data_IF_763183217154
#
_entry.id   IF_763183217154
#
_cell.length_a   1.000
_cell.length_b   1.000
_cell.length_c   1.000
_cell.angle_alpha   90.00
_cell.angle_beta   90.00
_cell.angle_gamma   90.00
#
_symmetry.space_group_name_H-M   'P 1'
#
loop_
_entity.id
_entity.type
_entity.pdbx_description
1 polymer ?
#
# COMPACT_ATOMS: atom_id res chain seq x y z
N UNK A 1 -27.15 50.04 41.13
CA UNK A 1 -27.33 48.40 41.07
C UNK A 1 -27.45 48.60 39.03
N UNK A 2 -27.02 47.82 38.79
CA UNK A 2 -26.63 47.30 37.20
C UNK A 2 -25.46 48.17 36.21
N UNK A 3 -24.50 47.37 35.97
CA UNK A 3 -23.59 47.44 35.06
C UNK A 3 -23.84 46.12 33.95
N UNK A 4 -23.71 46.32 32.74
CA UNK A 4 -23.50 45.74 31.37
C UNK A 4 -23.46 46.89 29.94
N UNK A 5 -22.79 47.05 29.91
CA UNK A 5 -21.00 46.72 29.19
C UNK A 5 -21.42 45.94 27.84
N UNK A 6 -20.29 46.36 26.95
CA UNK A 6 -21.44 45.74 25.34
C UNK A 6 -20.58 44.90 24.98
N UNK A 7 -20.44 44.07 23.98
CA UNK A 7 -19.74 43.25 23.50
C UNK A 7 -20.14 42.98 21.94
N UNK A 8 -18.89 43.80 20.96
CA UNK A 8 -18.62 43.96 19.54
C UNK A 8 -18.32 42.20 19.11
N UNK A 9 -19.10 41.74 18.15
CA UNK A 9 -19.00 40.75 17.66
C UNK A 9 -17.65 41.07 16.06
N UNK A 10 -16.39 40.16 16.62
CA UNK A 10 -15.38 40.20 14.79
C UNK A 10 -15.65 39.16 14.47
N UNK A 11 -16.37 39.46 12.70
CA UNK A 11 -16.10 38.27 12.39
C UNK A 11 -14.76 38.17 11.55
N UNK A 12 -14.26 36.78 11.70
CA UNK A 12 -12.64 36.75 11.65
C UNK A 12 -12.26 35.72 11.56
N UNK A 13 -12.83 34.33 11.17
CA UNK A 13 -11.99 33.05 11.03
C UNK A 13 -12.36 32.02 9.92
N UNK A 14 -12.57 32.32 8.76
CA UNK A 14 -13.33 31.24 7.90
C UNK A 14 -12.16 30.93 6.96
N UNK A 15 -11.45 32.14 6.35
CA UNK A 15 -10.63 31.95 5.37
C UNK A 15 -9.26 31.28 5.66
N UNK A 16 -8.57 31.69 6.88
CA UNK A 16 -7.09 31.28 6.90
C UNK A 16 -7.13 30.12 7.25
N UNK A 17 -8.61 29.24 7.81
CA UNK A 17 -8.36 27.91 7.94
C UNK A 17 -7.72 26.71 6.04
N UNK A 18 -9.23 27.58 4.87
CA UNK A 18 -9.20 27.41 3.95
C UNK A 18 -7.90 27.34 3.32
N UNK A 19 -7.07 28.67 3.75
CA UNK A 19 -5.40 28.57 2.83
C UNK A 19 -4.19 27.72 3.76
N UNK A 20 -4.62 27.32 4.78
CA UNK A 20 -4.00 26.06 5.62
C UNK A 20 -4.08 24.82 5.20
N UNK A 21 -5.63 24.69 4.78
CA UNK A 21 -5.80 23.01 3.99
C UNK A 21 -5.19 22.69 2.83
N UNK A 22 -5.28 23.91 2.19
CA UNK A 22 -4.14 24.06 0.59
C UNK A 22 -2.99 23.70 0.76
N UNK A 23 -1.74 24.51 1.73
CA UNK A 23 -0.82 24.33 1.59
C UNK A 23 -0.57 23.15 2.31
N UNK A 24 -0.97 22.36 3.57
CA UNK A 24 -0.74 21.18 3.89
C UNK A 24 -0.64 20.01 3.29
N UNK A 25 -1.58 20.00 1.64
CA UNK A 25 -1.92 19.03 1.20
C UNK A 25 -0.64 19.09 0.00
N UNK A 26 -0.45 20.51 -0.42
CA UNK A 26 0.62 20.30 -1.15
C UNK A 26 2.00 19.56 -0.83
N UNK A 27 2.56 20.19 0.83
CA UNK A 27 3.58 19.80 1.04
C UNK A 27 3.46 18.81 1.32
N UNK A 28 2.34 17.55 1.69
CA UNK A 28 2.43 16.10 1.98
C UNK A 28 2.30 15.08 0.98
N UNK A 29 2.29 16.05 -0.79
CA UNK A 29 2.33 15.28 -1.52
C UNK A 29 4.01 14.93 -2.43
N UNK A 30 4.84 15.95 -1.86
CA UNK A 30 6.14 16.25 -1.77
C UNK A 30 7.11 15.35 -1.04
N UNK A 31 6.47 14.82 0.05
CA UNK A 31 7.21 13.55 1.10
C UNK A 31 7.09 12.35 0.17
N UNK A 32 6.87 11.92 -0.84
CA UNK A 32 6.78 10.43 -1.63
C UNK A 32 7.52 11.10 -2.49
N UNK A 33 8.45 12.06 -3.23
CA UNK A 33 9.13 12.35 -3.93
C UNK A 33 10.54 13.02 -3.42
N UNK A 34 10.82 12.79 -1.99
CA UNK A 34 12.35 12.78 -2.17
C UNK A 34 13.25 11.83 -1.37
N UNK A 35 12.51 10.81 -2.48
CA UNK A 35 13.96 9.53 -2.39
C UNK A 35 13.93 9.11 -3.60
N UNK A 36 13.99 9.97 -4.91
CA UNK A 36 15.01 9.44 -5.96
C UNK A 36 15.45 10.81 -7.02
N UNK A 37 15.60 11.42 -5.56
CA UNK A 37 17.03 12.58 -6.35
C UNK A 37 18.70 12.30 -5.95
N UNK A 38 19.56 12.33 -6.76
CA UNK A 38 20.73 11.59 -6.64
C UNK A 38 21.18 12.68 -5.34
N UNK A 39 22.17 11.27 -5.06
CA UNK A 39 23.20 11.73 -4.83
C UNK A 39 24.55 12.66 -5.69
N UNK A 40 24.50 13.74 -5.20
CA UNK A 40 25.62 15.00 -5.78
C UNK A 40 26.85 14.58 -4.62
N UNK A 41 28.02 14.16 -4.86
CA UNK A 41 29.44 13.75 -4.34
C UNK A 41 29.56 15.74 -4.38
N UNK A 42 30.01 16.19 -2.68
CA UNK A 42 30.38 17.67 -2.36
C UNK A 42 31.45 16.59 -1.43
N UNK A 43 32.88 16.82 -2.29
CA UNK A 43 34.05 16.61 -1.50
C UNK A 43 34.08 17.91 -0.65
N UNK A 44 34.63 17.27 0.66
CA UNK A 44 35.13 18.26 1.25
C UNK A 44 36.24 16.91 2.26
N UNK A 45 37.22 17.13 1.92
CA UNK A 45 38.24 16.80 2.88
C UNK A 45 38.44 17.42 4.32
N UNK A 46 38.88 16.75 5.37
CA UNK A 46 40.09 16.77 6.13
C UNK A 46 40.42 16.31 6.82
N UNK A 47 41.69 15.33 6.94
CA UNK A 47 42.28 14.73 7.68
C UNK A 47 41.65 13.81 9.12
N UNK A 48 41.79 12.84 9.42
CA UNK A 48 43.36 12.33 10.72
C UNK A 48 43.72 11.04 10.56
N UNK A 49 44.90 10.83 10.35
CA UNK A 49 45.98 9.41 10.80
C UNK A 49 45.74 8.57 10.13
N UNK A 50 46.74 8.55 9.29
CA UNK A 50 47.76 6.80 9.18
C UNK A 50 48.35 6.33 10.31
N UNK A 51 48.07 5.06 10.90
CA UNK A 51 48.82 4.23 10.96
C UNK A 51 48.65 2.66 10.56
N UNK A 52 49.89 2.45 9.39
CA UNK A 52 50.37 1.33 9.29
C UNK A 52 50.77 -0.05 10.05
N UNK A 53 50.51 -1.07 9.89
CA UNK A 53 50.79 -1.96 9.85
C UNK A 53 50.31 -3.62 8.88
N UNK A 54 51.09 -3.87 8.04
CA UNK A 54 51.60 -5.09 7.58
C UNK A 54 51.68 -6.32 8.53
N UNK A 55 51.02 -7.45 7.87
CA UNK A 55 51.71 -8.78 7.31
C UNK A 55 50.99 -9.59 7.02
N UNK A 56 50.60 -10.67 6.29
CA UNK A 56 49.80 -11.95 5.87
C UNK A 56 51.61 -12.27 5.62
N UNK A 57 51.25 -13.87 5.51
CA UNK A 57 50.84 -15.05 6.07
C UNK A 57 52.09 -15.94 6.15
N UNK A 58 52.23 -17.05 6.61
CA UNK A 58 51.86 -18.64 5.33
C UNK A 58 51.06 -19.51 5.80
N UNK A 59 50.94 -19.94 4.41
CA UNK A 59 50.40 -22.08 4.54
C UNK A 59 51.05 -22.83 4.65
N UNK A 60 50.14 -24.10 4.78
CA UNK A 60 50.70 -25.36 4.74
C UNK A 60 49.35 -26.01 4.29
N UNK A 61 49.26 -26.47 3.34
CA UNK A 61 49.69 -27.91 2.90
C UNK A 61 49.17 -29.58 3.49
N UNK A 62 48.19 -30.07 3.12
CA UNK A 62 48.23 -31.50 2.72
C UNK A 62 47.19 -32.10 2.42
N UNK A 63 46.39 -32.51 1.61
CA UNK A 63 44.89 -33.72 1.60
C UNK A 63 46.21 -34.74 1.27
N UNK A 64 46.17 -35.97 1.51
CA UNK A 64 45.28 -37.09 -0.06
C UNK A 64 44.57 -38.32 0.37
N UNK A 65 43.87 -38.66 -0.63
CA UNK A 65 43.22 -40.19 -1.34
C UNK A 65 42.51 -40.86 -0.55
N UNK A 66 41.03 -41.00 -1.60
CA UNK A 66 40.73 -42.48 -2.28
C UNK A 66 40.10 -43.59 -1.44
N UNK A 67 38.94 -44.29 -1.85
CA UNK A 67 38.53 -45.25 -2.26
C UNK A 67 37.15 -45.16 -2.09
N UNK A 68 35.90 -46.08 -2.58
CA UNK A 68 35.92 -46.53 -3.89
C UNK A 68 34.66 -47.68 -4.19
N UNK A 69 33.72 -47.66 -5.17
CA UNK A 69 32.77 -48.73 -5.24
C UNK A 69 31.42 -48.80 -5.36
N UNK A 70 30.96 -48.57 -6.33
CA UNK A 70 29.94 -49.18 -7.40
C UNK A 70 29.16 -50.47 -6.77
N UNK A 71 27.41 -50.97 -6.79
CA UNK A 71 27.28 -50.72 -7.92
C UNK A 71 25.52 -51.02 -7.63
N UNK A 72 24.86 -50.98 -8.70
CA UNK A 72 23.71 -51.65 -8.99
C UNK A 72 22.46 -52.39 -8.33
N UNK A 73 21.52 -51.57 -8.79
CA UNK A 73 19.94 -52.69 -8.90
C UNK A 73 18.58 -52.37 -8.84
N UNK A 74 17.98 -51.94 -10.04
CA UNK A 74 16.67 -52.35 -10.64
C UNK A 74 16.50 -53.52 -11.36
N UNK A 75 15.02 -54.09 -11.78
CA UNK A 75 14.40 -53.56 -11.78
C UNK A 75 12.79 -54.60 -11.25
N UNK A 76 11.80 -54.50 -10.73
CA UNK A 76 10.68 -55.24 -11.75
C UNK A 76 9.29 -54.54 -11.88
N UNK A 77 8.51 -54.29 -13.26
CA UNK A 77 7.00 -54.36 -13.11
C UNK A 77 6.63 -55.59 -12.65
N UNK A 78 5.11 -55.46 -12.31
CA UNK A 78 4.23 -56.41 -13.23
C UNK A 78 2.93 -56.14 -12.95
N UNK A 79 2.40 -56.40 -13.86
CA UNK A 79 0.44 -55.87 -14.69
C UNK A 79 0.02 -57.01 -14.56
N UNK A 80 -1.61 -56.85 -14.40
CA UNK A 80 -3.04 -57.48 -14.91
C UNK A 80 -3.96 -56.60 -14.01
N UNK A 81 -4.98 -56.04 -14.57
CA UNK A 81 -6.22 -56.61 -16.03
C UNK A 81 -6.62 -57.64 -15.54
N UNK A 82 -8.36 -57.80 -15.32
CA UNK A 82 -9.40 -57.34 -16.02
C UNK A 82 -10.24 -57.99 -15.12
N UNK A 83 -11.72 -56.84 -15.36
CA UNK A 83 -13.26 -57.63 -15.62
C UNK A 83 -14.23 -57.15 -14.71
N UNK A 84 -15.39 -56.88 -15.20
CA UNK A 84 -16.70 -56.43 -15.00
C UNK A 84 -17.75 -57.14 -14.08
N UNK A 85 -18.52 -56.76 -12.85
CA UNK A 85 -19.64 -56.45 -13.17
C UNK A 85 -20.26 -55.88 -12.07
N UNK A 86 -21.19 -55.17 -12.56
CA UNK A 86 -22.49 -54.80 -11.20
C UNK A 86 -23.51 -55.78 -11.15
N UNK A 87 -24.56 -55.83 -10.19
CA UNK A 87 -25.97 -55.21 -10.74
C UNK A 87 -26.50 -54.53 -9.15
N UNK A 88 -27.51 -53.82 -9.45
CA UNK A 88 -28.24 -52.65 -9.35
C UNK A 88 -29.22 -53.06 -7.75
N UNK A 89 -29.04 -51.51 -6.73
CA UNK A 89 -30.26 -52.37 -5.38
C UNK A 89 -29.83 -50.98 -4.67
N UNK A 90 -30.82 -49.95 -4.88
CA UNK A 90 -31.75 -49.01 -3.90
C UNK A 90 -31.28 -49.31 -2.76
N UNK A 91 -30.42 -47.85 -2.29
CA UNK A 91 -30.46 -46.68 -1.51
C UNK A 91 -29.98 -45.53 -1.55
N UNK A 92 -30.57 -44.43 -1.55
CA UNK A 92 -30.43 -43.00 -1.19
C UNK A 92 -29.88 -42.55 -0.05
N UNK A 93 -28.26 -42.33 -0.20
CA UNK A 93 -28.08 -41.56 1.83
C UNK A 93 -27.97 -39.91 1.15
N UNK A 94 -28.65 -39.52 2.29
CA UNK A 94 -28.72 -38.03 2.66
C UNK A 94 -27.79 -36.98 2.12
N UNK A 95 -27.91 -36.26 1.29
CA UNK A 95 -26.89 -35.16 0.76
C UNK A 95 -26.24 -34.75 2.29
N UNK A 96 -25.48 -35.42 2.51
CA UNK A 96 -24.45 -34.53 3.39
C UNK A 96 -24.53 -33.32 2.65
N UNK A 97 -24.62 -32.05 3.53
CA UNK A 97 -23.66 -30.79 3.20
C UNK A 97 -22.39 -30.73 2.67
N UNK A 98 -22.01 -30.60 1.56
CA UNK A 98 -20.34 -30.35 0.88
C UNK A 98 -19.78 -29.51 2.04
N UNK A 99 -19.33 -29.51 2.84
CA UNK A 99 -18.46 -28.87 3.70
C UNK A 99 -18.53 -27.87 2.89
N UNK A 100 -18.77 -26.42 3.60
CA UNK A 100 -17.94 -24.93 3.01
C UNK A 100 -16.61 -24.95 2.10
N UNK A 101 -16.62 -24.44 1.21
CA UNK A 101 -15.25 -24.17 0.93
C UNK A 101 -15.21 -23.02 1.90
N UNK A 102 -14.03 -22.91 3.19
CA UNK A 102 -13.79 -22.13 3.98
C UNK A 102 -13.07 -21.27 3.00
N UNK A 103 -13.60 -19.71 3.06
CA UNK A 103 -12.93 -18.56 2.96
C UNK A 103 -11.34 -18.57 3.15
N UNK A 104 -10.69 -18.56 2.60
CA UNK A 104 -8.95 -18.42 3.04
C UNK A 104 -9.10 -17.13 3.63
N UNK A 105 -9.33 -16.74 4.75
CA UNK A 105 -9.45 -16.52 5.86
C UNK A 105 -8.60 -15.04 5.82
N UNK A 106 -9.69 -13.82 5.12
CA UNK A 106 -8.92 -12.58 4.81
C UNK A 106 -8.39 -11.76 5.95
N UNK A 107 -6.95 -12.07 5.81
CA UNK A 107 -6.03 -11.59 6.83
C UNK A 107 -5.71 -10.50 7.49
N UNK A 108 -6.35 -9.31 6.92
CA UNK A 108 -6.35 -7.91 6.76
C UNK A 108 -5.85 -7.12 8.42
N UNK A 109 -6.57 -7.80 9.41
CA UNK A 109 -6.42 -7.25 10.46
C UNK A 109 -4.57 -8.08 10.77
N UNK A 110 -4.05 -9.27 10.69
CA UNK A 110 -3.35 -10.09 11.07
C UNK A 110 -1.63 -9.60 10.24
N UNK A 111 -2.09 -8.89 9.01
CA UNK A 111 -1.18 -8.27 8.23
C UNK A 111 -0.76 -6.75 8.75
N UNK A 112 -1.78 -6.12 9.11
CA UNK A 112 -1.73 -4.89 9.90
C UNK A 112 -1.11 -4.92 11.34
N UNK A 113 -1.60 -5.88 12.11
CA UNK A 113 -1.15 -6.15 13.80
C UNK A 113 0.53 -6.54 12.95
N UNK A 114 0.90 -7.58 12.22
CA UNK A 114 2.46 -7.88 12.10
C UNK A 114 3.15 -6.25 11.94
N UNK A 115 2.26 -5.68 11.14
CA UNK A 115 3.39 -4.22 10.51
C UNK A 115 3.37 -3.57 11.47
N UNK A 116 2.56 -3.46 12.38
CA UNK A 116 2.61 -2.84 13.68
C UNK A 116 3.57 -2.81 15.14
N UNK A 117 3.38 -4.61 15.00
CA UNK A 117 4.26 -5.31 15.83
C UNK A 117 6.46 -4.73 15.15
N UNK A 118 6.18 -4.99 13.75
CA UNK A 118 7.49 -4.24 13.68
C UNK A 118 7.69 -2.67 13.62
N UNK A 119 6.89 -2.48 13.44
CA UNK A 119 7.21 -0.80 13.78
C UNK A 119 7.36 -0.43 15.38
N UNK A 120 6.65 -1.15 15.97
CA UNK A 120 6.52 -1.38 17.34
C UNK A 120 8.19 -1.60 18.12
N UNK A 121 8.78 -2.51 17.57
CA UNK A 121 9.76 -3.34 17.62
C UNK A 121 10.83 -2.21 17.32
N UNK A 122 10.82 -2.02 16.01
CA UNK A 122 12.01 -0.86 15.30
C UNK A 122 11.92 0.25 16.53
N UNK A 123 10.74 1.04 16.66
CA UNK A 123 10.92 2.51 17.46
C UNK A 123 11.36 1.54 19.02
N UNK A 124 11.19 0.76 19.73
CA UNK A 124 11.65 0.19 20.75
C UNK A 124 12.79 0.19 20.82
N UNK A 125 13.66 0.00 20.06
CA UNK A 125 15.28 -0.40 19.82
C UNK A 125 15.85 1.19 19.64
N UNK A 126 15.34 2.05 19.54
CA UNK A 126 16.29 3.56 19.09
C UNK A 126 15.97 4.19 20.46
N UNK A 127 17.27 4.53 20.96
CA UNK A 127 17.64 5.28 21.67
C UNK A 127 17.26 6.89 21.88
N UNK A 128 16.99 7.53 20.96
CA UNK A 128 16.35 8.71 21.00
C UNK A 128 14.98 8.78 21.07
N UNK A 129 14.04 7.40 20.55
CA UNK A 129 12.82 7.54 20.79
C UNK A 129 12.56 7.25 22.52
N UNK A 130 13.42 6.18 22.83
CA UNK A 130 13.16 6.19 24.16
C UNK A 130 13.44 7.27 25.28
N UNK A 131 14.30 8.16 25.16
CA UNK A 131 14.83 9.21 25.49
C UNK A 131 13.38 10.00 25.37
N UNK A 132 12.58 9.98 24.48
CA UNK A 132 11.38 10.60 24.13
C UNK A 132 10.19 10.44 25.04
N UNK A 133 10.19 8.84 24.90
CA UNK A 133 9.15 8.04 25.83
C UNK A 133 9.13 8.61 26.79
N UNK A 134 10.58 8.47 27.93
CA UNK A 134 10.67 9.03 29.26
C UNK A 134 10.19 10.30 29.48
N UNK A 135 10.61 11.02 28.58
CA UNK A 135 10.23 12.92 28.81
C UNK A 135 9.44 12.97 28.61
N UNK A 136 8.26 12.43 27.64
CA UNK A 136 6.63 12.16 27.36
C UNK A 136 6.11 11.89 28.95
N UNK A 137 6.27 10.56 29.67
CA UNK A 137 5.95 9.88 30.62
C UNK A 137 6.62 10.62 32.11
N UNK A 138 7.63 11.35 32.24
CA UNK A 138 8.27 12.16 32.91
C UNK A 138 6.96 13.58 33.32
N UNK A 139 6.73 14.58 31.96
CA UNK A 139 6.31 15.54 31.98
C UNK A 139 5.00 15.08 32.29
N UNK A 140 4.20 13.88 32.21
CA UNK A 140 3.12 13.21 32.46
C UNK A 140 3.06 13.37 34.12
N UNK A 141 3.53 13.06 34.25
CA UNK A 141 3.88 12.59 36.14
C UNK A 141 4.00 14.12 36.91
N UNK A 142 5.07 14.78 36.31
CA UNK A 142 5.06 15.60 37.15
C UNK A 142 4.54 16.90 36.98
N UNK A 143 3.37 17.00 35.90
CA UNK A 143 2.37 17.44 35.36
C UNK A 143 0.98 17.33 36.29
N UNK A 144 0.54 16.44 37.44
CA UNK A 144 -0.16 15.69 38.03
C UNK A 144 -0.84 14.56 36.73
N UNK A 145 -0.61 14.38 36.35
CA UNK A 145 -1.31 13.11 35.36
C UNK A 145 -2.01 14.05 34.50
N UNK A 146 -1.63 14.66 33.87
CA UNK A 146 -2.09 16.04 32.46
C UNK A 146 -1.44 16.05 31.44
N UNK A 147 -1.37 16.24 30.19
CA UNK A 147 -1.18 16.40 29.12
C UNK A 147 -1.06 17.73 29.03
N UNK A 148 -0.07 18.13 28.75
CA UNK A 148 -0.01 19.54 28.37
C UNK A 148 0.63 19.32 26.85
N UNK A 149 0.88 21.26 26.47
CA UNK A 149 1.06 21.13 25.25
C UNK A 149 2.53 21.07 24.64
N UNK A 150 3.76 20.82 25.75
CA UNK A 150 4.80 20.34 25.75
C UNK A 150 5.21 18.69 25.17
N UNK A 151 4.10 18.01 26.04
CA UNK A 151 3.83 16.53 26.01
C UNK A 151 3.14 16.27 24.85
N UNK A 152 2.49 16.75 24.64
CA UNK A 152 1.25 16.45 23.43
C UNK A 152 2.42 16.87 21.86
N UNK A 153 3.16 17.87 22.27
CA UNK A 153 4.14 17.89 21.15
C UNK A 153 5.46 17.05 21.13
N UNK A 154 5.96 16.63 22.26
CA UNK A 154 6.12 15.09 21.67
C UNK A 154 5.75 13.69 21.93
N UNK A 155 4.60 13.81 21.96
CA UNK A 155 3.83 12.37 21.61
C UNK A 155 3.55 12.54 19.91
N UNK A 156 3.51 14.08 19.76
CA UNK A 156 3.01 14.09 17.69
C UNK A 156 4.46 13.80 17.25
N UNK A 157 5.45 13.83 17.77
CA UNK A 157 7.20 13.81 17.21
C UNK A 157 7.41 12.32 17.04
N UNK A 158 6.74 11.34 18.03
CA UNK A 158 6.93 9.93 18.42
C UNK A 158 6.06 9.33 17.28
N UNK A 159 4.44 9.94 17.12
CA UNK A 159 4.14 9.25 16.19
C UNK A 159 4.43 9.42 14.61
N UNK A 160 4.74 10.88 14.26
CA UNK A 160 5.37 10.90 13.47
C UNK A 160 6.77 10.15 12.83
N UNK A 161 7.39 9.95 13.67
CA UNK A 161 8.73 8.88 13.64
C UNK A 161 8.45 7.40 13.36
N UNK A 162 7.23 7.12 13.86
CA UNK A 162 6.64 5.50 13.71
C UNK A 162 6.38 5.90 12.25
N UNK A 163 5.33 6.82 12.09
CA UNK A 163 4.95 6.70 10.70
C UNK A 163 5.05 6.54 9.78
N UNK A 164 6.77 6.60 10.02
CA UNK A 164 7.74 6.96 8.88
C UNK A 164 7.65 5.67 8.83
N UNK A 165 8.22 5.05 9.46
CA UNK A 165 8.67 3.59 9.72
C UNK A 165 7.46 2.47 9.27
N UNK A 166 6.60 2.60 9.48
CA UNK A 166 5.37 1.90 9.27
C UNK A 166 4.90 2.06 7.69
N UNK A 167 5.12 3.38 7.65
CA UNK A 167 5.29 3.84 5.56
C UNK A 167 6.00 2.78 5.11
N UNK A 168 7.16 3.42 5.55
CA UNK A 168 8.51 2.53 4.58
C UNK A 168 8.39 0.84 4.65
N UNK A 169 8.06 0.53 5.80
CA UNK A 169 7.48 -1.09 5.68
C UNK A 169 6.93 -1.57 4.63
N UNK A 170 5.44 -0.73 4.81
CA UNK A 170 4.37 -1.24 4.27
C UNK A 170 4.73 -1.05 2.47
N UNK A 171 5.69 0.45 1.89
CA UNK A 171 5.62 0.41 0.95
C UNK A 171 6.84 -0.03 -0.04
N UNK A 172 7.87 -1.04 0.84
CA UNK A 172 8.90 -2.06 0.06
C UNK A 172 8.35 -3.36 0.43
N UNK A 173 6.64 -3.38 1.13
CA UNK A 173 6.07 -4.88 0.95
C UNK A 173 5.47 -5.25 -0.56
N UNK A 174 6.57 -5.56 -1.58
CA UNK A 174 5.89 -5.81 -3.02
C UNK A 174 5.60 -7.07 -3.21
N UNK A 175 5.28 -7.53 -4.40
CA UNK A 175 4.71 -8.97 -4.70
C UNK A 175 6.27 -9.54 -4.81
N UNK A 176 6.43 -10.84 -4.76
CA UNK A 176 8.16 -11.47 -4.69
C UNK A 176 8.50 -11.94 -5.82
N UNK A 177 7.51 -12.03 -7.21
CA UNK A 177 7.97 -12.51 -8.25
C UNK A 177 7.75 -10.97 -9.48
N UNK A 178 6.99 -9.51 -8.58
CA UNK A 178 7.62 -8.33 -9.05
C UNK A 178 8.80 -8.08 -9.90
N UNK A 179 9.28 -7.11 -11.18
CA UNK A 179 9.71 -7.55 -11.74
C UNK A 179 9.99 -5.80 -12.44
N UNK A 180 10.71 -4.99 -12.48
CA UNK A 180 10.77 -4.01 -13.31
C UNK A 180 11.13 -3.77 -14.86
N UNK A 181 10.43 -2.89 -15.64
CA UNK A 181 10.65 -2.43 -16.95
C UNK A 181 12.59 -2.35 -17.06
N UNK A 182 13.03 -3.06 -17.75
CA UNK A 182 14.23 -2.22 -18.54
C UNK A 182 14.12 -1.40 -19.56
N UNK A 183 15.11 -0.69 -19.89
CA UNK A 183 15.38 0.56 -20.92
C UNK A 183 14.83 0.81 -21.59
N UNK A 184 14.29 -0.71 -22.84
CA UNK A 184 13.45 -0.72 -23.89
C UNK A 184 12.02 -0.88 -23.54
N UNK A 185 12.20 -1.57 -22.68
CA UNK A 185 10.72 -1.95 -21.79
C UNK A 185 9.81 -0.49 -21.68
N UNK A 186 10.55 0.25 -20.93
CA UNK A 186 10.38 1.81 -20.64
C UNK A 186 9.73 2.72 -21.38
N UNK A 187 10.71 2.67 -22.97
CA UNK A 187 10.12 2.97 -24.02
C UNK A 187 9.26 2.76 -24.58
N UNK A 188 8.77 1.37 -24.79
CA UNK A 188 7.89 0.65 -25.33
C UNK A 188 6.65 1.33 -24.69
N UNK A 189 6.73 1.36 -23.18
CA UNK A 189 5.58 1.66 -22.73
C UNK A 189 4.90 2.89 -22.36
N UNK A 190 5.95 3.86 -22.61
CA UNK A 190 5.68 5.29 -22.72
C UNK A 190 5.26 5.16 -24.23
N UNK A 191 5.22 4.95 -25.59
CA UNK A 191 5.10 4.99 -26.92
C UNK A 191 3.79 4.31 -26.88
N UNK A 192 3.09 3.05 -26.20
CA UNK A 192 2.18 2.40 -25.79
C UNK A 192 0.84 3.18 -24.99
N UNK A 193 1.13 4.17 -23.98
CA UNK A 193 0.44 5.21 -23.44
C UNK A 193 -0.05 5.84 -24.00
N UNK A 194 0.79 6.84 -25.11
CA UNK A 194 0.30 7.81 -26.13
C UNK A 194 -0.54 7.29 -26.81
N UNK A 195 -0.37 5.84 -27.54
CA UNK A 195 -1.05 5.36 -28.61
C UNK A 195 -2.58 5.32 -27.61
N UNK A 196 -2.27 4.74 -26.71
CA UNK A 196 -3.40 4.41 -25.92
C UNK A 196 -4.49 5.59 -25.66
N UNK A 197 -3.86 7.06 -25.03
CA UNK A 197 -4.11 8.17 -24.92
C UNK A 197 -5.17 8.84 -26.18
N UNK A 198 -4.67 8.81 -27.65
CA UNK A 198 -4.94 9.21 -28.42
C UNK A 198 -6.29 7.75 -28.98
N UNK A 199 -6.29 7.16 -28.62
CA UNK A 199 -7.34 6.09 -29.14
C UNK A 199 -8.41 5.74 -27.95
N UNK A 200 -8.51 6.08 -26.82
CA UNK A 200 -9.75 5.94 -25.61
C UNK A 200 -10.27 6.82 -26.22
N UNK A 201 -11.50 6.39 -25.70
CA UNK A 201 -12.59 7.13 -26.06
C UNK A 201 -13.27 7.84 -24.98
N UNK A 202 -13.23 7.15 -23.88
CA UNK A 202 -14.28 6.92 -22.61
C UNK A 202 -13.15 8.30 -21.90
N UNK A 203 -12.00 8.18 -21.52
CA UNK A 203 -10.92 8.58 -20.41
C UNK A 203 -10.11 9.35 -21.23
N UNK A 204 -9.20 10.11 -20.61
CA UNK A 204 -8.30 10.62 -20.43
C UNK A 204 -6.76 10.11 -19.53
N UNK A 205 -5.77 9.74 -20.39
CA UNK A 205 -4.95 9.48 -19.61
C UNK A 205 -3.39 10.64 -19.46
N UNK A 206 -3.16 10.94 -18.16
CA UNK A 206 -2.75 12.53 -17.70
C UNK A 206 -1.16 11.72 -16.78
N UNK A 207 0.05 12.82 -16.84
CA UNK A 207 0.77 12.55 -15.93
C UNK A 207 0.13 13.07 -14.53
N UNK A 208 0.51 12.40 -13.43
CA UNK A 208 0.46 12.57 -12.34
C UNK A 208 1.10 13.57 -11.65
N UNK A 209 0.85 14.65 -10.97
CA UNK A 209 1.42 16.03 -10.72
C UNK A 209 1.51 16.97 -12.02
N UNK A 210 0.88 16.82 -12.89
CA UNK A 210 0.75 17.68 -14.45
C UNK A 210 -0.51 16.82 -14.99
N UNK A 211 -1.62 17.08 -14.52
CA UNK A 211 -2.78 16.83 -14.97
C UNK A 211 -3.78 17.99 -15.71
N UNK A 212 -3.10 19.36 -15.28
CA UNK A 212 -3.49 20.54 -16.46
C UNK A 212 -3.07 20.15 -18.08
N UNK A 213 -2.19 19.41 -18.04
CA UNK A 213 -1.53 19.13 -19.06
C UNK A 213 -1.60 17.81 -19.97
N UNK A 214 -1.79 18.15 -21.25
CA UNK A 214 -2.67 16.92 -22.61
C UNK A 214 -1.15 16.03 -22.16
N UNK A 215 -1.48 14.21 -22.19
CA UNK A 215 -0.81 13.81 -22.38
C UNK A 215 0.38 13.79 -23.90
N UNK A 216 -0.45 13.92 -24.86
CA UNK A 216 0.42 14.85 -26.33
C UNK A 216 1.46 15.84 -25.95
N UNK A 217 1.40 16.65 -25.47
CA UNK A 217 1.67 17.73 -25.12
C UNK A 217 3.26 17.53 -24.39
N UNK A 218 2.95 16.55 -23.84
CA UNK A 218 4.26 16.02 -22.87
C UNK A 218 5.43 15.72 -23.29
N UNK A 219 6.33 16.20 -22.99
CA UNK A 219 7.73 15.91 -23.53
C UNK A 219 8.10 14.23 -23.38
N UNK A 220 9.34 13.41 -24.49
CA UNK A 220 9.27 11.95 -23.64
C UNK A 220 10.20 11.85 -22.37
N UNK A 221 10.95 13.47 -21.97
CA UNK A 221 11.70 13.25 -20.43
C UNK A 221 10.80 13.52 -19.51
N UNK A 222 9.52 13.94 -19.58
CA UNK A 222 8.86 13.71 -18.63
C UNK A 222 7.82 12.49 -18.25
N UNK A 223 7.55 12.19 -19.36
CA UNK A 223 6.59 10.70 -19.61
C UNK A 223 7.63 9.52 -19.60
N UNK A 224 8.91 9.32 -19.85
CA UNK A 224 9.85 8.37 -18.97
C UNK A 224 10.22 8.82 -17.73
N UNK A 225 10.01 10.20 -17.03
CA UNK A 225 9.97 10.14 -15.55
C UNK A 225 8.76 9.91 -14.99
N UNK A 226 7.74 9.88 -15.73
CA UNK A 226 6.32 9.76 -15.06
C UNK A 226 6.21 9.27 -13.34
N UNK A 227 6.17 9.29 -12.30
CA UNK A 227 5.59 8.40 -11.12
C UNK A 227 4.41 7.72 -11.30
N UNK A 228 3.83 8.32 -12.28
CA UNK A 228 2.74 7.05 -12.59
C UNK A 228 1.77 8.14 -13.49
N UNK A 229 0.78 7.25 -14.24
CA UNK A 229 -0.17 8.22 -14.96
C UNK A 229 -1.48 7.96 -14.53
N UNK A 230 -2.82 9.00 -14.67
CA UNK A 230 -3.84 9.00 -14.24
C UNK A 230 -4.91 8.32 -14.90
N UNK A 231 -5.71 7.79 -15.23
CA UNK A 231 -6.64 7.31 -16.35
C UNK A 231 -8.26 7.98 -15.04
N UNK A 232 -8.75 9.22 -16.04
CA UNK A 232 -9.64 10.23 -15.39
C UNK A 232 -11.17 9.91 -16.41
N UNK A 233 -12.51 9.69 -16.27
CA UNK A 233 -13.06 9.91 -17.32
C UNK A 233 -13.54 11.39 -18.06
N UNK A 234 -13.63 11.28 -19.74
CA UNK A 234 -13.28 12.44 -20.02
C UNK A 234 -14.12 13.54 -19.78
N UNK A 235 -15.65 13.10 -19.13
CA UNK A 235 -16.72 13.82 -18.60
C UNK A 235 -16.45 14.06 -16.69
N UNK A 236 -15.15 13.67 -16.57
CA UNK A 236 -14.79 13.69 -15.30
C UNK A 236 -15.59 14.62 -14.25
N UNK A 237 -15.64 16.28 -14.60
CA UNK A 237 -16.50 16.92 -13.72
C UNK A 237 -17.52 16.72 -13.76
N UNK A 238 -18.57 16.19 -14.68
CA UNK A 238 -20.01 15.97 -15.12
C UNK A 238 -20.11 14.67 -13.97
N UNK A 239 -19.54 13.57 -14.56
CA UNK A 239 -19.92 12.86 -13.61
C UNK A 239 -19.46 12.42 -11.74
N UNK A 240 -18.45 13.81 -11.29
CA UNK A 240 -18.49 14.28 -10.23
C UNK A 240 -18.87 15.45 -9.75
N UNK A 241 -19.96 15.57 -9.88
CA UNK A 241 -20.02 16.66 -8.67
C UNK A 241 -20.00 16.86 -8.03
N UNK A 242 -18.63 17.97 -7.17
CA UNK A 242 -18.11 18.22 -6.26
C UNK A 242 -17.42 17.31 -5.53
N UNK A 243 -16.07 17.19 -5.65
CA UNK A 243 -14.78 16.49 -4.89
C UNK A 243 -15.10 15.16 -4.20
N UNK A 244 -15.46 14.18 -4.95
CA UNK A 244 -16.06 13.16 -4.13
C UNK A 244 -14.59 12.48 -3.39
N UNK A 245 -14.59 12.30 -2.28
CA UNK A 245 -13.74 12.05 -1.20
C UNK A 245 -12.94 10.64 -1.58
N UNK A 246 -12.66 10.13 -1.89
CA UNK A 246 -12.13 8.62 -2.28
C UNK A 246 -12.84 7.49 -1.09
N UNK A 247 -13.57 7.09 -1.48
CA UNK A 247 -14.26 5.91 -0.49
C UNK A 247 -13.74 4.63 -0.43
N UNK A 248 -13.11 4.30 -1.48
CA UNK A 248 -12.56 2.91 -1.45
C UNK A 248 -11.25 3.23 -2.36
N UNK A 249 -10.52 1.83 -2.62
CA UNK A 249 -9.65 1.93 -3.39
C UNK A 249 -9.38 0.17 -3.50
N UNK A 250 -8.64 -0.18 -4.73
CA UNK A 250 -7.94 -1.55 -5.22
C UNK A 250 -6.73 -1.39 -5.26
N UNK A 251 -6.02 -2.18 -5.33
CA UNK A 251 -4.47 -2.18 -5.29
C UNK A 251 -4.25 -3.07 -6.21
N UNK A 252 -3.48 -3.24 -7.55
CA UNK A 252 -3.18 -4.19 -8.57
C UNK A 252 -1.68 -4.77 -8.69
N UNK A 253 -1.46 -5.76 -8.84
CA UNK A 253 -0.34 -6.54 -8.98
C UNK A 253 -0.13 -7.69 -10.08
N UNK A 254 0.84 -7.27 -11.25
CA UNK A 254 0.58 -8.01 -12.71
C UNK A 254 2.03 -8.43 -12.71
N UNK A 255 2.26 -9.09 -13.80
CA UNK A 255 3.48 -9.59 -14.52
C UNK A 255 3.78 -8.60 -15.18
N UNK A 256 5.10 -8.35 -15.38
CA UNK A 256 5.77 -6.80 -15.72
C UNK A 256 5.13 -7.32 -17.79
N UNK A 257 5.28 -8.35 -18.19
CA UNK A 257 5.26 -8.69 -19.26
C UNK A 257 3.48 -8.61 -19.98
N UNK A 258 2.76 -8.27 -18.75
CA UNK A 258 1.12 -7.82 -19.31
C UNK A 258 0.49 -6.34 -19.06
N UNK A 259 1.86 -5.54 -18.46
CA UNK A 259 1.99 -4.24 -18.47
C UNK A 259 1.03 -3.14 -19.11
N UNK A 260 1.28 -3.23 -20.13
CA UNK A 260 0.60 -2.62 -21.62
C UNK A 260 -0.85 -3.16 -21.43
N UNK A 261 -1.19 -4.29 -21.26
CA UNK A 261 -2.56 -5.08 -21.19
C UNK A 261 -3.18 -4.57 -19.83
N UNK A 262 -2.87 -4.23 -18.67
CA UNK A 262 -3.37 -3.71 -17.49
C UNK A 262 -3.66 -1.98 -17.97
N UNK A 263 -2.88 -1.71 -18.85
CA UNK A 263 -3.13 0.28 -18.76
C UNK A 263 -4.27 0.08 -20.08
N UNK A 264 -4.65 -0.30 -20.65
CA UNK A 264 -5.61 -0.95 -21.72
C UNK A 264 -7.07 -1.05 -21.19
N UNK A 265 -6.77 -2.28 -20.17
CA UNK A 265 -7.59 -3.07 -19.33
C UNK A 265 -8.30 -1.86 -18.19
N UNK A 266 -7.80 -1.25 -17.81
CA UNK A 266 -7.88 0.05 -16.97
C UNK A 266 -8.75 1.32 -17.75
N UNK A 267 -8.56 1.57 -18.67
CA UNK A 267 -9.51 2.13 -19.65
C UNK A 267 -10.57 1.76 -20.12
N UNK A 268 -10.87 0.42 -20.37
CA UNK A 268 -11.32 -0.21 -20.68
C UNK A 268 -13.49 -0.53 -19.17
N UNK A 269 -12.96 -0.14 -17.71
CA UNK A 269 -13.43 -0.09 -16.94
C UNK A 269 -14.15 0.49 -16.94
N UNK A 270 -14.00 1.76 -17.66
CA UNK A 270 -15.10 3.06 -17.63
C UNK A 270 -15.83 3.04 -18.06
N UNK A 271 -17.36 2.82 -18.09
CA UNK A 271 -18.55 2.55 -18.29
C UNK A 271 -19.99 3.60 -18.15
N UNK A 272 -20.87 3.55 -18.34
CA UNK A 272 -22.13 4.03 -18.09
C UNK A 272 -22.44 3.22 -16.75
N UNK A 273 -22.18 2.27 -16.75
CA UNK A 273 -22.88 1.25 -15.68
C UNK A 273 -21.95 1.39 -14.25
N UNK A 274 -20.98 2.11 -14.12
CA UNK A 274 -20.43 2.08 -13.21
C UNK A 274 -19.78 3.68 -12.90
N UNK A 275 -20.41 4.96 -13.54
CA UNK A 275 -20.30 5.96 -13.19
C UNK A 275 -20.82 7.00 -12.38
N UNK A 276 -21.40 6.06 -11.23
CA UNK A 276 -21.73 6.65 -10.15
C UNK A 276 -20.69 6.30 -8.45
N UNK A 277 -19.59 5.26 -9.06
CA UNK A 277 -19.10 4.53 -7.68
C UNK A 277 -17.32 4.81 -8.45
N UNK A 278 -17.18 4.42 -10.16
CA UNK A 278 -15.48 4.24 -10.26
C UNK A 278 -14.88 5.83 -10.52
N UNK A 279 -14.17 6.32 -9.84
CA UNK A 279 -13.88 7.54 -9.50
C UNK A 279 -12.65 7.60 -10.65
N UNK A 280 -11.21 7.18 -10.36
CA UNK A 280 -10.34 7.36 -11.65
C UNK A 280 -9.55 6.23 -11.03
N UNK A 281 -8.37 5.68 -12.32
CA UNK A 281 -7.25 4.85 -12.03
C UNK A 281 -6.27 5.69 -12.41
N UNK A 282 -5.16 4.79 -11.45
CA UNK A 282 -3.56 5.12 -11.25
C UNK A 282 -2.98 4.38 -11.85
N UNK A 283 -1.95 4.48 -13.04
CA UNK A 283 -0.84 3.25 -13.57
C UNK A 283 0.66 3.57 -12.70
N UNK A 284 1.29 2.67 -12.54
CA UNK A 284 2.47 3.55 -12.50
C UNK A 284 3.64 3.81 -13.50
N UNK A 285 4.50 4.84 -13.58
CA UNK A 285 5.38 5.13 -14.16
C UNK A 285 6.20 4.45 -14.71
N UNK A 286 6.95 3.70 -16.00
CA UNK A 286 7.85 3.04 -16.43
C UNK A 286 8.57 2.93 -15.35
N UNK A 287 9.59 3.56 -14.36
CA UNK A 287 10.27 3.72 -13.43
C UNK A 287 10.04 2.77 -12.55
N UNK A 288 8.76 2.96 -12.03
CA UNK A 288 8.63 2.40 -10.74
C UNK A 288 7.76 1.44 -10.80
N UNK A 289 7.39 0.91 -12.35
CA UNK A 289 7.45 -0.53 -11.84
C UNK A 289 7.69 -1.42 -11.35
N UNK A 290 7.18 -2.16 -10.40
CA UNK A 290 7.89 -3.30 -9.52
C UNK A 290 8.72 -2.81 -8.05
N UNK A 291 8.97 -1.68 -8.01
CA UNK A 291 9.94 -1.00 -7.15
C UNK A 291 9.04 -0.80 -5.91
N UNK A 292 7.73 -0.46 -5.97
CA UNK A 292 6.64 -0.03 -4.79
C UNK A 292 5.71 -1.55 -4.76
N UNK A 293 4.37 -1.44 -3.48
CA UNK A 293 3.42 -2.47 -3.08
C UNK A 293 2.77 -2.80 -4.47
N UNK A 294 2.50 -1.74 -4.63
CA UNK A 294 1.23 -1.34 -6.18
C UNK A 294 1.94 -0.89 -6.85
N UNK A 295 1.39 -1.51 -8.05
CA UNK A 295 1.80 -1.19 -9.35
C UNK A 295 0.39 -0.62 -10.37
N UNK A 296 -0.87 -0.73 -9.87
CA UNK A 296 -1.89 -0.03 -10.37
C UNK A 296 -3.27 0.26 -9.02
N UNK A 297 -3.69 1.39 -9.44
CA UNK A 297 -4.60 1.68 -8.12
C UNK A 297 -5.64 2.02 -9.04
N UNK A 298 -6.92 1.34 -8.52
CA UNK A 298 -8.31 1.97 -8.59
C UNK A 298 -8.88 2.90 -7.66
N UNK A 299 -9.40 3.94 -7.62
CA UNK A 299 -10.38 4.75 -6.82
C UNK A 299 -11.50 4.45 -7.03
N UNK A 300 -12.50 3.88 -6.06
CA UNK A 300 -13.72 4.38 -6.10
C UNK A 300 -14.16 5.63 -5.37
N UNK A 301 -15.21 6.53 -5.49
CA UNK A 301 -15.84 7.28 -4.92
C UNK A 301 -17.08 6.99 -3.51
N UNK A 302 -17.43 5.48 -3.80
CA UNK A 302 -17.96 4.68 -2.63
C UNK A 302 -17.23 3.44 -1.72
N UNK A 303 -17.29 3.73 -0.87
CA UNK A 303 -17.16 1.99 -0.14
C UNK A 303 -17.84 0.83 -0.61
N UNK A 304 -17.37 -0.25 -0.91
CA UNK A 304 -18.78 -1.60 -1.42
C UNK A 304 -17.77 -2.48 -2.01
N UNK A 305 -17.47 -3.50 -1.40
CA UNK A 305 -16.65 -4.39 -1.54
C UNK A 305 -17.08 -5.14 -2.69
N UNK A 306 -18.64 -4.96 -3.17
CA UNK A 306 -19.30 -5.54 -4.33
C UNK A 306 -18.88 -5.22 -5.90
N UNK A 307 -18.11 -3.72 -5.21
CA UNK A 307 -17.97 -2.37 -6.37
C UNK A 307 -16.49 -3.70 -6.62
N UNK A 308 -15.54 -4.08 -5.83
CA UNK A 308 -14.36 -4.58 -5.89
C UNK A 308 -14.64 -5.87 -6.66
N UNK A 309 -15.47 -6.91 -6.21
CA UNK A 309 -15.43 -8.07 -7.10
C UNK A 309 -16.01 -8.04 -8.38
N UNK A 310 -16.88 -6.92 -8.76
CA UNK A 310 -17.29 -6.19 -10.15
C UNK A 310 -16.37 -6.21 -10.62
N UNK A 311 -15.58 -5.37 -10.29
CA UNK A 311 -13.61 -4.83 -11.14
C UNK A 311 -13.15 -6.02 -11.45
N UNK A 312 -12.58 -7.03 -10.53
CA UNK A 312 -11.70 -8.43 -10.35
C UNK A 312 -12.40 -9.04 -11.56
N UNK A 313 -13.72 -9.35 -11.82
CA UNK A 313 -14.20 -10.14 -12.80
C UNK A 313 -13.82 -9.62 -13.75
N UNK A 314 -14.42 -8.42 -14.26
CA UNK A 314 -13.85 -7.70 -15.07
C UNK A 314 -12.73 -7.85 -15.65
N UNK A 315 -11.88 -7.32 -15.12
CA UNK A 315 -10.24 -7.34 -15.17
C UNK A 315 -9.57 -9.00 -14.98
N UNK A 316 -10.33 -9.89 -14.65
CA UNK A 316 -10.15 -11.28 -15.08
C UNK A 316 -10.46 -11.68 -16.62
N UNK A 317 -11.70 -10.74 -17.25
CA UNK A 317 -12.29 -11.40 -18.30
C UNK A 317 -11.06 -10.61 -19.77
N UNK A 318 -10.47 -9.16 -19.48
CA UNK A 318 -9.87 -8.43 -20.07
C UNK A 318 -8.04 -8.83 -20.30
N UNK A 319 -7.69 -9.79 -18.83
CA UNK A 319 -6.45 -9.95 -18.99
C UNK A 319 -6.53 -11.65 -18.38
N UNK A 320 -4.91 -12.04 -19.48
CA UNK A 320 -4.88 -13.77 -18.93
C UNK A 320 -4.62 -14.22 -17.94
N UNK A 321 -5.29 -15.06 -17.24
CA UNK A 321 -4.75 -15.96 -15.80
C UNK A 321 -3.71 -15.73 -15.57
N UNK A 322 -2.39 -15.82 -15.85
CA UNK A 322 -0.81 -15.20 -15.60
C UNK A 322 -0.54 -13.71 -15.50
N UNK A 323 -1.44 -12.62 -16.23
CA UNK A 323 -1.28 -12.18 -15.64
C UNK A 323 -1.26 -11.55 -14.32
N UNK A 324 -1.78 -11.89 -12.99
CA UNK A 324 -1.35 -11.43 -11.58
C UNK A 324 -0.59 -12.09 -11.10
N UNK A 325 0.48 -10.86 -10.02
CA UNK A 325 0.76 -11.62 -8.98
C UNK A 325 0.45 -11.40 -7.65
N UNK A 326 0.50 -12.81 -6.86
CA UNK A 326 -0.12 -13.03 -5.61
C UNK A 326 0.63 -11.95 -4.64
N UNK A 327 -0.33 -11.02 -4.21
CA UNK A 327 0.44 -9.97 -3.33
C UNK A 327 -1.13 -9.60 -2.79
N UNK A 328 -1.12 -9.57 -1.63
CA UNK A 328 -2.33 -8.15 -0.62
C UNK A 328 -1.22 -7.53 0.40
N UNK A 329 -1.08 -5.92 0.16
CA UNK A 329 -0.60 -5.24 0.79
C UNK A 329 -1.17 -4.99 2.19
N UNK A 330 -0.25 -5.21 3.90
CA UNK A 330 -0.41 -5.34 4.75
C UNK A 330 -2.06 -4.16 5.10
N UNK A 331 -2.71 -5.02 5.82
CA UNK A 331 -4.33 -4.40 6.09
C UNK A 331 -5.35 -3.90 4.99
N UNK A 332 -5.10 -4.86 3.96
CA UNK A 332 -6.17 -4.49 2.46
C UNK A 332 -6.78 -5.67 2.68
N UNK A 333 -7.88 -5.64 2.17
CA UNK A 333 -9.24 -6.83 1.62
C UNK A 333 -8.36 -7.57 0.45
N UNK A 334 -7.73 -8.91 0.39
CA UNK A 334 -8.09 -9.72 -0.73
C UNK A 334 -9.36 -10.11 -1.39
N UNK A 335 -9.57 -9.52 -2.78
CA UNK A 335 -10.26 -9.55 -3.63
C UNK A 335 -10.26 -11.00 -4.39
N UNK A 336 -9.14 -10.47 -5.27
CA UNK A 336 -8.98 -12.17 -6.14
C UNK A 336 -7.09 -12.35 -6.68
N UNK A 337 -6.44 -12.95 -7.03
CA UNK A 337 -5.24 -13.25 -7.15
C UNK A 337 -4.60 -11.86 -7.96
N UNK A 338 -3.56 -11.29 -6.71
CA UNK A 338 -3.15 -9.76 -7.00
C UNK A 338 -3.66 -8.73 -7.42
N UNK A 339 -5.32 -8.73 -6.66
CA UNK A 339 -6.39 -8.05 -6.54
C UNK A 339 -6.42 -7.55 -4.88
N UNK A 340 -6.19 -6.69 -4.33
CA UNK A 340 -6.58 -6.05 -2.88
C UNK A 340 -7.28 -4.76 -3.04
N UNK A 341 -8.34 -4.96 -1.82
CA UNK A 341 -9.46 -3.75 -1.74
C UNK A 341 -8.90 -3.10 -0.06
N UNK A 342 -9.34 -1.95 -0.13
CA UNK A 342 -9.61 -1.10 1.11
C UNK A 342 -10.37 -0.31 0.80
N UNK A 343 -10.90 0.42 1.78
CA UNK A 343 -12.01 1.27 2.13
C UNK A 343 -11.33 2.73 2.53
N UNK A 344 -11.77 3.90 2.84
CA UNK A 344 -10.83 4.80 3.03
C UNK A 344 -11.94 5.84 3.69
N UNK A 345 -11.83 6.27 5.64
CA UNK A 345 -12.73 6.93 5.97
C UNK A 345 -12.37 8.49 5.61
N UNK A 346 -13.68 9.06 5.94
CA UNK A 346 -13.93 10.74 5.76
C UNK A 346 -12.59 11.55 6.34
N UNK A 347 -12.35 11.93 5.32
CA UNK A 347 -11.12 13.13 5.70
C UNK A 347 -9.48 12.24 6.04
N UNK A 348 -9.33 11.02 5.42
CA UNK A 348 -8.21 10.37 6.21
C UNK A 348 -7.40 10.61 4.61
N UNK A 349 -6.32 10.27 4.41
CA UNK A 349 -5.26 10.12 3.10
C UNK A 349 -6.35 9.25 2.43
N UNK A 350 -5.82 9.37 0.81
CA UNK A 350 -6.22 8.29 -0.38
C UNK A 350 -5.18 7.21 -0.23
N UNK A 351 -3.62 7.65 0.10
CA UNK A 351 -2.83 6.82 0.36
C UNK A 351 -3.31 5.68 1.11
N UNK A 352 -3.50 4.40 1.00
CA UNK A 352 -3.67 3.72 2.20
C UNK A 352 -2.18 3.00 2.77
N UNK A 353 -1.46 3.46 2.54
CA UNK A 353 0.17 2.69 3.45
C UNK A 353 0.23 4.33 4.28
N UNK A 354 -0.08 5.62 3.96
CA UNK A 354 0.09 6.60 4.92
C UNK A 354 -1.10 6.50 5.42
N UNK A 355 -2.49 6.50 5.48
CA UNK A 355 -3.62 6.19 6.31
C UNK A 355 -3.03 4.79 7.32
N UNK A 356 -3.05 3.76 7.08
CA UNK A 356 -2.76 2.45 8.07
C UNK A 356 -1.58 3.08 8.90
N UNK A 357 -0.19 3.56 7.71
CA UNK A 357 0.74 4.26 8.97
C UNK A 357 0.01 5.27 10.24
N UNK A 358 -0.53 6.23 10.18
CA UNK A 358 -1.07 6.65 11.22
C UNK A 358 -2.22 6.27 12.33
N UNK A 359 -2.65 4.97 11.69
CA UNK A 359 -3.10 4.28 12.73
C UNK A 359 -2.33 3.44 13.52
N UNK A 360 -1.23 2.53 12.97
CA UNK A 360 -0.49 2.24 13.46
C UNK A 360 0.95 3.11 14.67
N UNK A 361 0.97 4.59 14.05
CA UNK A 361 1.49 5.59 14.98
C UNK A 361 1.17 5.78 16.27
N UNK A 362 -0.36 5.87 15.88
CA UNK A 362 -1.21 6.62 16.96
C UNK A 362 -1.45 5.59 18.17
N UNK A 363 -1.16 3.89 17.66
CA UNK A 363 -1.89 2.57 18.50
C UNK A 363 -0.23 2.15 19.04
N UNK A 364 0.87 2.32 18.32
CA UNK A 364 2.07 2.19 18.79
C UNK A 364 2.51 3.14 19.98
N UNK A 365 2.33 4.41 20.02
CA UNK A 365 2.84 5.93 20.39
C UNK A 365 1.75 5.10 21.86
N UNK A 366 0.40 5.00 21.77
CA UNK A 366 -0.16 4.67 23.25
C UNK A 366 -0.07 3.43 23.87
N UNK A 367 0.73 2.27 22.89
CA UNK A 367 1.53 1.20 23.67
C UNK A 367 2.58 1.39 24.21
N UNK A 368 3.29 2.61 23.87
CA UNK A 368 4.85 2.81 24.57
C UNK A 368 4.08 3.72 25.91
N UNK A 369 3.62 4.39 25.53
CA UNK A 369 3.04 5.90 27.04
C UNK A 369 2.35 5.27 27.93
N UNK A 370 1.81 4.14 27.89
CA UNK A 370 0.80 3.26 28.46
C UNK A 370 1.32 1.99 29.27
N UNK A 371 2.22 1.22 28.42
CA UNK A 371 2.67 -0.28 28.67
C UNK A 371 1.69 -0.72 28.40
N UNK A 372 0.77 -0.80 27.71
CA UNK A 372 -0.32 -1.71 26.80
C UNK A 372 -0.02 -2.29 25.87
N UNK A 373 -0.10 -3.71 25.73
CA UNK A 373 0.35 -4.67 24.57
C UNK A 373 -0.19 -3.66 23.25
N UNK A 374 0.02 -4.01 22.12
CA UNK A 374 -0.29 -3.34 20.66
C UNK A 374 -1.58 -4.35 19.99
N UNK A 375 -1.49 -5.25 20.49
CA UNK A 375 -2.68 -6.48 20.53
C UNK A 375 -3.65 -5.43 21.02
N UNK A 376 -3.72 -4.63 22.22
CA UNK A 376 -5.20 -4.04 22.40
C UNK A 376 -5.45 -2.54 22.27
N UNK A 377 -4.30 -1.94 21.97
CA UNK A 377 -4.46 -0.38 21.32
C UNK A 377 -5.02 -0.11 19.83
N UNK A 378 -4.16 -1.43 18.80
CA UNK A 378 -4.95 -0.85 17.59
C UNK A 378 -5.97 -1.28 17.31
N UNK A 379 -6.89 -2.06 17.80
CA UNK A 379 -8.18 -2.44 18.05
C UNK A 379 -8.73 -1.03 18.37
N UNK A 380 -8.21 -0.69 19.80
CA UNK A 380 -8.87 0.82 20.14
C UNK A 380 -9.10 1.85 19.21
N UNK A 381 -7.85 2.10 18.42
CA UNK A 381 -7.44 3.07 17.25
C UNK A 381 -8.28 2.64 16.05
N UNK A 382 -8.63 2.05 15.92
CA UNK A 382 -9.15 1.35 14.41
C UNK A 382 -10.89 1.69 14.73
N UNK A 383 -11.40 0.72 15.93
CA UNK A 383 -12.41 1.60 16.06
C UNK A 383 -13.06 3.14 16.49
N UNK A 384 -12.22 3.36 17.09
CA UNK A 384 -12.02 5.59 17.29
C UNK A 384 -11.96 6.02 16.25
N UNK A 385 -11.36 4.98 14.91
CA UNK A 385 -11.01 5.77 13.59
C UNK A 385 -12.09 5.62 12.91
N UNK A 386 -12.78 4.62 12.81
CA UNK A 386 -14.12 4.01 12.33
C UNK A 386 -13.95 2.83 11.48
N UNK A 387 -12.95 2.68 11.48
CA UNK A 387 -12.80 1.09 10.67
C UNK A 387 -13.23 -0.13 11.64
N UNK A 388 -13.68 -1.43 11.07
CA UNK A 388 -13.87 -2.75 11.89
C UNK A 388 -12.53 -3.19 12.06
N UNK A 389 -12.45 -2.99 13.29
CA UNK A 389 -11.65 -3.82 13.96
C UNK A 389 -11.16 -5.22 13.56
N UNK A 390 -11.77 -6.29 13.20
CA UNK A 390 -11.44 -7.84 12.42
C UNK A 390 -11.07 -7.72 11.18
N UNK A 391 -11.28 -6.35 10.44
CA UNK A 391 -11.18 -6.52 8.96
C UNK A 391 -10.95 -5.08 9.07
N UNK A 392 -9.93 -4.47 8.99
CA UNK A 392 -9.26 -3.11 9.01
C UNK A 392 -9.38 -2.26 7.45
N UNK A 393 -9.28 -3.44 6.66
CA UNK A 393 -9.83 -3.28 5.35
C UNK A 393 -10.66 -2.19 4.99
N UNK A 394 -11.85 -2.58 5.90
CA UNK A 394 -13.48 -2.09 5.93
C UNK A 394 -13.79 -1.40 6.42
N UNK A 395 -14.45 -0.32 6.80
CA UNK A 395 -15.29 0.68 7.38
C UNK A 395 -15.92 -0.32 8.33
N UNK A 396 -16.13 0.36 9.38
CA UNK A 396 -17.16 -0.01 10.73
C UNK A 396 -18.79 0.69 9.84
N UNK A 397 -19.26 -0.86 9.93
CA UNK A 397 -20.98 -0.57 9.49
C UNK A 397 -21.66 0.38 10.10
N UNK A 398 -22.42 1.52 10.06
CA UNK A 398 -23.20 2.92 10.93
C UNK A 398 -24.35 1.94 10.50
N UNK A 399 -25.11 0.99 11.43
CA UNK A 399 -26.14 0.99 11.82
C UNK A 399 -27.13 2.71 11.80
#
# INVERSE_FOLDING_TARGET
>A
MKRIISSSGYVYESQDMRKRAKHHEASREDFADANSSSVTKLDLGTAYLNITSSAKPPSLLHNPVMNSGESLGVPRQTTYSTTELRPSGSALPEKHPTTLNTPTSNNSYQSLLLLAQGAFKDISSRSAAQVLIQDIKRNYRENGKRWTPEALGYQKLLEDRVEKFAYMRYSHDKPADVSGLNENEQREFVDYIKALATSAENVNILVQGSEAVALSSQSDSVLQRAVAFRVLPKDFAQRHAARAKVGARLTININKAHFNQLAKALTQLFSDDNRGWLHQAKIMGPKNLGSRTDQAVIYLSSAGVEHAQEIDKKLSELLAEPAFLEHTPSGMYRVGKGIAYSETAEGDSSSHGQSRAKLIAAAVAQSLLTDTPIERTLPRVLQARGYNVLNPALLTQRY
#
